data_IF_342613546320
#
_entry.id   IF_342613546320
#
_cell.length_a   1.000
_cell.length_b   1.000
_cell.length_c   1.000
_cell.angle_alpha   90.00
_cell.angle_beta   90.00
_cell.angle_gamma   90.00
#
_symmetry.space_group_name_H-M   'P 1'
#
loop_
_entity.id
_entity.type
_entity.pdbx_description
1 polymer ?
#
# COMPACT_ATOMS: atom_id res chain seq x y z
N UNK A 1 27.92 37.63 -8.02
CA UNK A 1 28.02 36.20 -7.41
C UNK A 1 26.96 35.93 -6.79
N UNK A 2 26.06 35.95 -7.56
CA UNK A 2 25.32 35.03 -7.99
C UNK A 2 25.92 33.36 -7.27
N UNK A 3 25.04 33.02 -6.63
CA UNK A 3 24.82 31.54 -5.72
C UNK A 3 23.18 31.68 -4.97
N UNK A 4 22.15 31.84 -6.43
CA UNK A 4 21.08 31.75 -6.33
C UNK A 4 20.73 30.57 -6.53
N UNK A 5 20.22 28.97 -5.69
CA UNK A 5 19.42 28.07 -6.57
C UNK A 5 19.69 27.12 -7.24
N UNK A 6 20.99 26.29 -6.90
CA UNK A 6 21.91 25.16 -7.04
C UNK A 6 20.03 23.91 -6.43
N UNK A 7 18.88 24.65 -6.51
CA UNK A 7 17.54 23.34 -6.11
C UNK A 7 17.06 22.98 -7.89
N UNK A 8 17.93 22.07 -7.43
CA UNK A 8 17.42 20.56 -8.75
C UNK A 8 17.03 20.87 -9.98
N UNK A 9 18.01 21.88 -11.11
CA UNK A 9 17.20 22.15 -12.39
C UNK A 9 16.91 20.33 -13.18
N UNK A 10 17.01 19.49 -12.53
CA UNK A 10 16.48 18.01 -13.63
C UNK A 10 15.32 17.77 -13.20
N UNK A 11 14.66 18.30 -11.70
CA UNK A 11 13.63 18.04 -11.64
C UNK A 11 12.47 19.05 -12.12
N UNK A 12 13.02 19.98 -12.10
CA UNK A 12 12.38 21.42 -13.36
C UNK A 12 12.36 21.12 -14.52
N UNK A 13 13.20 20.78 -14.83
CA UNK A 13 13.33 20.12 -16.45
C UNK A 13 12.71 18.90 -16.53
N UNK A 14 12.54 17.89 -15.65
CA UNK A 14 11.50 16.95 -15.62
C UNK A 14 9.96 16.89 -15.60
N UNK A 15 9.50 17.80 -15.16
CA UNK A 15 8.44 18.56 -14.88
C UNK A 15 8.31 18.92 -16.42
N UNK A 16 8.68 20.19 -16.91
CA UNK A 16 8.94 20.98 -17.90
C UNK A 16 8.73 19.58 -19.36
N UNK A 17 9.11 18.81 -19.28
CA UNK A 17 9.13 17.10 -20.31
C UNK A 17 7.81 16.43 -20.21
N UNK A 18 7.42 16.61 -18.66
CA UNK A 18 6.28 16.40 -18.55
C UNK A 18 4.88 17.15 -19.27
N UNK A 19 5.72 18.41 -19.11
CA UNK A 19 3.95 19.21 -19.38
C UNK A 19 4.08 19.13 -21.27
N UNK A 20 5.46 18.89 -21.58
CA UNK A 20 5.39 19.39 -23.37
C UNK A 20 5.84 20.22 -23.84
N UNK A 21 6.55 21.07 -22.62
CA UNK A 21 7.13 22.43 -22.58
C UNK A 21 8.65 22.00 -23.52
N UNK A 22 8.81 21.71 -25.01
CA UNK A 22 9.80 21.50 -25.55
C UNK A 22 10.46 22.81 -25.84
N UNK A 23 10.54 23.79 -25.67
CA UNK A 23 10.64 25.46 -25.36
C UNK A 23 11.68 25.44 -24.82
N UNK A 24 11.42 25.14 -22.88
CA UNK A 24 11.98 24.99 -21.92
C UNK A 24 13.16 24.15 -21.96
N UNK A 25 13.07 22.74 -22.74
CA UNK A 25 13.77 21.75 -22.96
C UNK A 25 14.75 21.67 -24.03
N UNK A 26 14.53 22.48 -24.64
CA UNK A 26 15.24 22.81 -25.88
C UNK A 26 16.55 23.74 -25.34
N UNK A 27 16.09 25.06 -24.95
CA UNK A 27 16.62 25.95 -24.32
C UNK A 27 17.59 25.40 -23.06
N UNK A 28 17.05 24.79 -22.28
CA UNK A 28 17.97 24.01 -21.21
C UNK A 28 18.95 23.17 -22.06
N UNK A 29 18.59 22.60 -22.63
CA UNK A 29 19.84 22.04 -23.56
C UNK A 29 20.61 22.54 -24.27
N UNK A 30 20.53 23.89 -25.19
CA UNK A 30 20.95 24.98 -25.45
C UNK A 30 22.19 25.59 -24.66
N UNK A 31 21.65 25.74 -23.34
CA UNK A 31 22.42 26.19 -22.43
C UNK A 31 23.42 25.06 -21.35
N UNK A 32 23.46 24.00 -21.21
CA UNK A 32 23.68 23.11 -20.64
C UNK A 32 25.00 21.78 -21.08
N UNK A 33 24.06 22.07 -22.59
CA UNK A 33 24.54 21.15 -22.98
C UNK A 33 23.53 19.55 -23.06
N UNK A 34 23.53 18.57 -24.14
CA UNK A 34 22.69 17.22 -24.29
C UNK A 34 23.38 16.67 -22.31
N UNK A 35 24.06 16.43 -22.23
CA UNK A 35 24.82 15.54 -21.29
C UNK A 35 24.13 16.05 -20.04
N UNK A 36 23.28 16.89 -19.81
CA UNK A 36 22.95 18.17 -18.39
C UNK A 36 21.62 17.62 -18.18
N UNK A 37 21.10 16.77 -19.13
CA UNK A 37 19.64 16.08 -18.52
C UNK A 37 19.54 14.40 -17.71
N UNK A 38 18.85 14.46 -16.54
CA UNK A 38 18.85 13.42 -15.72
C UNK A 38 18.38 12.29 -16.58
N UNK A 39 18.48 11.17 -16.11
CA UNK A 39 18.04 10.09 -16.17
C UNK A 39 16.32 9.93 -16.54
N UNK A 40 15.84 10.95 -15.58
CA UNK A 40 14.12 10.77 -15.21
C UNK A 40 13.68 11.72 -16.33
N UNK A 41 14.13 12.75 -17.25
CA UNK A 41 13.20 13.40 -17.69
C UNK A 41 12.76 13.26 -19.12
N UNK A 42 12.99 12.24 -19.81
CA UNK A 42 12.81 11.43 -20.84
C UNK A 42 11.93 10.53 -20.32
N UNK A 43 11.95 9.97 -19.48
CA UNK A 43 10.55 9.13 -18.78
C UNK A 43 9.75 10.03 -18.65
N UNK A 44 9.64 10.96 -17.62
CA UNK A 44 8.84 12.07 -17.49
C UNK A 44 7.64 12.49 -18.75
N UNK A 45 8.61 13.16 -19.82
CA UNK A 45 7.96 13.01 -20.95
C UNK A 45 6.91 12.00 -21.64
N UNK A 46 8.04 10.51 -21.33
CA UNK A 46 7.22 9.09 -22.06
C UNK A 46 6.24 9.19 -21.11
N UNK A 47 6.06 9.16 -19.59
CA UNK A 47 5.29 8.95 -18.80
C UNK A 47 3.64 10.11 -19.11
N UNK A 48 3.56 11.21 -19.93
CA UNK A 48 2.73 12.20 -20.40
C UNK A 48 2.43 11.54 -21.69
N UNK A 49 2.97 10.98 -22.55
CA UNK A 49 2.38 11.07 -24.11
C UNK A 49 3.30 11.89 -24.42
N UNK A 50 4.16 13.13 -24.17
CA UNK A 50 4.70 13.81 -24.53
C UNK A 50 5.69 13.78 -25.96
N UNK A 51 5.21 13.01 -26.96
CA UNK A 51 5.74 12.63 -28.54
C UNK A 51 7.34 13.87 -28.55
N UNK A 52 6.90 15.02 -28.96
CA UNK A 52 7.99 15.84 -29.61
C UNK A 52 8.77 16.58 -28.74
N UNK A 53 8.84 16.28 -27.64
CA UNK A 53 9.81 16.15 -26.43
C UNK A 53 10.65 14.89 -26.55
N UNK A 54 10.10 13.87 -26.39
CA UNK A 54 10.48 12.31 -26.44
C UNK A 54 11.29 12.71 -27.80
N UNK A 55 11.06 12.98 -29.17
CA UNK A 55 11.87 13.03 -30.30
C UNK A 55 12.68 13.30 -30.41
N UNK A 56 12.95 15.21 -29.20
CA UNK A 56 13.55 15.69 -29.26
C UNK A 56 15.04 15.32 -28.41
N UNK A 57 14.14 14.96 -27.28
CA UNK A 57 15.35 14.31 -26.79
C UNK A 57 16.17 13.07 -27.06
N UNK A 58 15.74 12.07 -28.13
CA UNK A 58 16.05 10.90 -28.60
C UNK A 58 16.86 11.34 -29.72
N UNK A 59 16.84 12.70 -30.27
CA UNK A 59 17.47 13.38 -31.75
C UNK A 59 19.42 13.56 -30.59
N UNK A 60 18.91 13.93 -29.59
CA UNK A 60 20.25 15.01 -29.01
C UNK A 60 20.89 13.97 -27.92
N UNK A 61 20.21 12.74 -27.27
CA UNK A 61 20.85 12.19 -26.17
C UNK A 61 21.33 10.44 -26.88
N UNK A 62 20.39 10.50 -28.02
CA UNK A 62 19.67 8.91 -28.14
C UNK A 62 18.31 8.23 -26.99
N UNK A 63 18.25 7.16 -27.11
CA UNK A 63 17.60 6.74 -26.31
C UNK A 63 17.80 6.36 -25.29
N UNK A 64 17.90 7.38 -24.24
CA UNK A 64 17.74 6.97 -22.78
C UNK A 64 16.55 6.87 -21.74
N UNK A 65 15.67 6.22 -22.71
CA UNK A 65 14.59 5.45 -21.45
C UNK A 65 14.87 4.78 -20.55
N UNK A 66 14.63 4.47 -19.52
CA UNK A 66 14.39 3.82 -18.99
C UNK A 66 13.40 2.49 -18.46
N UNK A 67 13.23 1.81 -18.42
CA UNK A 67 12.62 0.60 -18.19
C UNK A 67 11.11 1.23 -17.54
N UNK A 68 11.08 2.16 -16.55
CA UNK A 68 10.06 2.68 -15.76
C UNK A 68 9.44 3.38 -16.87
N UNK A 69 9.89 4.31 -17.68
CA UNK A 69 9.24 4.70 -18.81
C UNK A 69 8.56 3.82 -19.46
N UNK A 70 8.86 2.76 -19.93
CA UNK A 70 8.04 2.16 -20.79
C UNK A 70 7.11 1.85 -19.64
N UNK A 71 7.09 1.13 -18.46
CA UNK A 71 6.05 0.88 -17.46
C UNK A 71 4.75 1.69 -17.27
N UNK A 72 5.37 3.02 -17.26
CA UNK A 72 4.40 4.27 -17.00
C UNK A 72 3.42 4.69 -18.08
N UNK A 73 4.13 4.51 -19.69
CA UNK A 73 3.79 4.77 -20.48
C UNK A 73 2.13 3.32 -20.85
N UNK A 74 2.61 2.02 -20.75
CA UNK A 74 1.88 1.32 -20.97
C UNK A 74 0.57 1.55 -19.64
N UNK A 75 0.91 1.39 -18.00
CA UNK A 75 -0.06 1.89 -16.92
C UNK A 75 -0.76 3.09 -17.63
N UNK A 76 -0.69 4.14 -18.18
CA UNK A 76 -1.28 5.38 -18.94
C UNK A 76 -2.18 5.30 -20.08
N UNK A 77 -2.11 4.15 -20.50
CA UNK A 77 -2.68 3.58 -22.20
C UNK A 77 -1.79 4.79 -23.68
N UNK A 78 -0.28 4.70 -23.01
CA UNK A 78 0.33 5.31 -24.20
C UNK A 78 0.59 5.11 -25.15
N UNK A 79 -0.36 4.54 -26.44
CA UNK A 79 -0.24 3.56 -27.02
C UNK A 79 0.97 3.75 -27.95
N UNK A 80 1.02 5.20 -28.71
CA UNK A 80 2.25 5.71 -29.43
C UNK A 80 3.32 5.52 -29.34
N UNK A 81 3.78 5.93 -27.51
CA UNK A 81 4.75 5.74 -26.93
C UNK A 81 5.20 4.79 -27.15
N UNK A 82 4.30 3.57 -26.94
CA UNK A 82 4.49 2.03 -26.61
C UNK A 82 5.21 1.38 -28.69
N UNK A 83 4.57 1.81 -28.97
CA UNK A 83 5.32 1.84 -30.35
C UNK A 83 5.92 2.53 -30.72
N UNK A 84 6.31 3.50 -30.59
CA UNK A 84 7.78 3.80 -30.75
C UNK A 84 8.70 3.58 -29.92
N UNK A 85 8.52 2.98 -28.47
CA UNK A 85 9.59 2.09 -28.16
C UNK A 85 10.12 0.59 -28.76
N UNK A 86 8.89 0.31 -29.30
CA UNK A 86 9.10 -1.08 -29.55
C UNK A 86 9.49 -1.08 -31.18
N UNK A 87 9.60 -0.44 -31.63
CA UNK A 87 10.11 0.16 -33.20
C UNK A 87 11.71 0.59 -33.37
N UNK A 88 12.02 1.87 -31.94
CA UNK A 88 13.13 1.62 -31.91
C UNK A 88 14.02 0.87 -31.18
N UNK A 89 13.74 -0.47 -31.43
CA UNK A 89 14.60 -2.03 -30.76
C UNK A 89 15.18 -1.85 -29.56
N UNK A 90 15.08 -0.39 -28.83
CA UNK A 90 15.90 -0.48 -27.59
C UNK A 90 15.36 -0.82 -26.28
N UNK A 91 14.24 -1.44 -25.94
CA UNK A 91 13.42 -2.26 -25.37
C UNK A 91 12.35 -3.25 -25.87
N UNK A 92 12.93 -4.80 -25.66
CA UNK A 92 12.06 -5.34 -25.67
C UNK A 92 10.88 -5.79 -25.12
N UNK A 93 9.56 -5.22 -25.68
CA UNK A 93 8.51 -5.26 -25.03
C UNK A 93 8.11 -6.85 -24.23
N UNK A 94 9.02 -7.57 -24.56
CA UNK A 94 8.58 -9.17 -24.02
C UNK A 94 9.42 -9.66 -22.61
N UNK A 95 8.38 -8.27 -21.86
CA UNK A 95 8.37 -8.61 -20.29
C UNK A 95 6.97 -8.69 -20.39
N UNK A 96 6.22 -9.51 -19.58
CA UNK A 96 5.01 -9.62 -19.12
C UNK A 96 4.73 -8.25 -18.12
N UNK A 97 5.49 -7.53 -17.18
CA UNK A 97 5.14 -6.23 -16.79
C UNK A 97 4.51 -5.28 -17.65
N UNK A 98 5.01 -4.94 -18.53
CA UNK A 98 4.54 -4.29 -19.51
C UNK A 98 2.77 -4.41 -20.09
N UNK A 99 2.40 -5.78 -20.00
CA UNK A 99 1.63 -6.51 -20.60
C UNK A 99 0.54 -6.07 -19.05
N UNK A 100 1.17 -6.59 -17.70
CA UNK A 100 -0.02 -6.26 -16.55
C UNK A 100 -0.01 -5.26 -16.12
N UNK A 101 1.22 -4.33 -16.51
CA UNK A 101 0.64 -2.52 -16.57
C UNK A 101 -0.58 -1.64 -17.34
N UNK A 102 -0.55 -2.40 -18.12
CA UNK A 102 -1.49 -2.01 -19.53
C UNK A 102 -2.93 -2.28 -18.74
N UNK A 103 -2.88 -3.89 -18.24
CA UNK A 103 -3.89 -4.21 -17.83
C UNK A 103 -4.33 -3.70 -16.49
N UNK A 104 -3.71 -3.46 -15.67
CA UNK A 104 -4.12 -2.32 -14.35
C UNK A 104 -4.23 -1.34 -14.91
N UNK A 105 -4.31 -0.24 -15.60
CA UNK A 105 -4.84 0.66 -16.27
C UNK A 105 -5.96 0.62 -17.41
N UNK A 106 -6.36 -1.04 -17.66
CA UNK A 106 -7.52 -0.66 -18.12
C UNK A 106 -7.53 -0.37 -19.47
N UNK A 107 -6.18 -0.25 -20.38
CA UNK A 107 -5.68 -0.27 -21.87
C UNK A 107 -5.80 -1.10 -22.82
N UNK A 108 -7.18 -1.37 -23.29
CA UNK A 108 -7.30 -2.48 -24.27
C UNK A 108 -6.18 -2.67 -25.82
N UNK A 109 -6.34 -1.44 -25.90
CA UNK A 109 -5.55 -0.86 -26.93
C UNK A 109 -4.25 -1.16 -27.25
N UNK A 110 -3.72 -1.04 -25.54
CA UNK A 110 -2.36 -1.08 -25.70
C UNK A 110 -1.86 -2.73 -25.29
N UNK A 111 -2.76 -3.54 -24.49
CA UNK A 111 -2.77 -5.00 -24.49
C UNK A 111 -2.95 -5.73 -25.54
N UNK A 112 -3.45 -5.09 -26.43
CA UNK A 112 -3.99 -5.88 -27.99
C UNK A 112 -2.50 -5.52 -28.98
N UNK A 113 -2.00 -4.10 -28.83
CA UNK A 113 -0.62 -4.42 -29.57
C UNK A 113 0.41 -5.08 -28.73
N UNK A 114 0.26 -5.04 -27.86
CA UNK A 114 1.35 -5.78 -26.63
C UNK A 114 1.11 -7.89 -27.55
N UNK A 115 0.04 -8.08 -27.16
CA UNK A 115 0.01 -9.79 -26.87
C UNK A 115 0.09 -9.86 -28.96
N UNK A 116 -0.37 -8.76 -29.72
CA UNK A 116 0.06 -9.22 -31.07
C UNK A 116 1.39 -9.28 -31.51
N UNK A 117 2.37 -8.09 -31.13
CA UNK A 117 3.31 -8.35 -30.88
C UNK A 117 4.81 -8.75 -30.64
N UNK A 118 4.86 -9.42 -29.55
CA UNK A 118 5.17 -10.60 -28.60
C UNK A 118 4.93 -11.77 -29.51
N UNK A 119 5.63 -13.01 -29.56
CA UNK A 119 6.14 -14.26 -30.55
C UNK A 119 6.73 -14.90 -29.09
N UNK A 120 5.99 -15.35 -28.06
CA UNK A 120 6.22 -16.28 -26.99
C UNK A 120 5.58 -16.99 -26.85
N UNK A 121 6.08 -18.03 -25.77
CA UNK A 121 4.99 -19.56 -25.14
C UNK A 121 3.80 -18.95 -25.17
N UNK A 122 2.78 -18.79 -25.90
CA UNK A 122 1.47 -18.25 -25.71
C UNK A 122 0.63 -18.29 -24.38
N UNK A 123 0.62 -19.63 -23.90
CA UNK A 123 0.03 -20.34 -23.12
C UNK A 123 0.03 -19.91 -21.25
N UNK A 124 1.12 -19.76 -21.05
CA UNK A 124 1.66 -18.84 -19.90
C UNK A 124 1.49 -17.72 -19.56
N UNK A 125 1.23 -16.96 -20.87
CA UNK A 125 1.44 -15.34 -20.89
C UNK A 125 -0.89 -14.95 -20.88
N UNK A 126 -1.17 -15.75 -21.86
CA UNK A 126 -2.69 -16.03 -22.00
C UNK A 126 -3.41 -16.14 -20.09
N UNK A 127 -2.59 -16.97 -19.54
CA UNK A 127 -2.90 -17.19 -18.35
C UNK A 127 -3.02 -15.93 -17.48
N UNK A 128 -1.52 -15.86 -17.39
CA UNK A 128 -1.10 -14.66 -16.47
C UNK A 128 -1.87 -13.41 -16.64
N UNK A 129 -2.51 -13.16 -17.65
CA UNK A 129 -3.11 -11.83 -18.32
C UNK A 129 -4.77 -12.02 -17.95
N UNK A 130 -5.29 -13.32 -18.04
CA UNK A 130 -6.32 -13.12 -17.83
C UNK A 130 -6.57 -13.26 -15.93
N UNK A 131 -5.51 -13.85 -15.47
CA UNK A 131 -5.57 -13.29 -14.12
C UNK A 131 -5.52 -12.04 -13.35
N UNK A 132 -4.44 -11.54 -13.94
CA UNK A 132 -4.41 -9.78 -13.88
C UNK A 132 -5.31 -9.23 -14.19
N UNK A 133 -6.57 -9.54 -15.28
CA UNK A 133 -7.70 -8.79 -15.91
C UNK A 133 -8.50 -8.77 -14.41
N UNK A 134 -8.44 -10.55 -14.16
CA UNK A 134 -9.34 -10.28 -12.84
C UNK A 134 -8.88 -9.86 -11.88
N UNK A 135 -8.04 -9.69 -11.62
CA UNK A 135 -7.28 -9.30 -10.54
C UNK A 135 -7.44 -7.42 -10.29
N UNK A 136 -7.42 -6.84 -11.08
CA UNK A 136 -7.79 -5.64 -11.46
C UNK A 136 -9.23 -5.21 -12.42
N UNK A 137 -10.03 -5.67 -11.89
CA UNK A 137 -11.57 -5.77 -12.20
C UNK A 137 -11.93 -5.80 -13.61
N UNK A 138 -10.99 -5.75 -14.44
CA UNK A 138 -10.87 -4.91 -15.98
C UNK A 138 -11.73 -6.09 -17.41
N UNK A 139 -13.23 -6.02 -16.92
CA UNK A 139 -14.05 -6.83 -17.66
C UNK A 139 -13.72 -6.93 -19.30
N UNK A 140 -13.40 -5.82 -19.62
CA UNK A 140 -13.43 -5.43 -21.27
C UNK A 140 -12.41 -6.39 -21.62
N UNK A 141 -11.05 -6.39 -20.99
CA UNK A 141 -9.49 -6.95 -21.39
C UNK A 141 -10.12 -8.44 -21.42
N UNK A 142 -10.53 -8.45 -19.90
CA UNK A 142 -10.95 -10.13 -20.02
C UNK A 142 -11.80 -10.99 -20.63
N UNK A 143 -12.57 -10.63 -21.02
CA UNK A 143 -13.58 -10.69 -22.11
C UNK A 143 -12.77 -10.73 -23.62
N UNK A 144 -12.48 -9.87 -23.87
CA UNK A 144 -10.98 -10.37 -25.40
C UNK A 144 -10.17 -10.96 -25.03
N UNK A 145 -9.42 -11.38 -24.17
CA UNK A 145 -8.27 -12.69 -23.31
C UNK A 145 -9.00 -13.86 -24.11
N UNK A 146 -10.34 -13.85 -22.95
CA UNK A 146 -11.32 -15.24 -23.29
C UNK A 146 -11.43 -15.38 -24.31
N UNK A 147 -12.08 -14.73 -25.36
CA UNK A 147 -12.02 -14.82 -26.43
C UNK A 147 -11.50 -15.29 -27.75
N UNK A 148 -10.36 -14.40 -27.50
CA UNK A 148 -9.09 -15.00 -28.24
C UNK A 148 -8.69 -16.48 -27.72
N UNK A 149 -8.16 -16.95 -26.38
CA UNK A 149 -8.23 -17.82 -25.95
C UNK A 149 -8.75 -19.20 -26.60
N UNK A 150 -10.24 -18.60 -26.89
CA UNK A 150 -11.05 -19.99 -26.95
C UNK A 150 -11.14 -20.09 -28.49
N UNK A 151 -11.30 -19.21 -29.15
CA UNK A 151 -10.45 -19.02 -30.84
C UNK A 151 -9.20 -20.03 -30.54
N UNK A 152 -7.99 -19.99 -29.67
CA UNK A 152 -6.93 -20.36 -30.53
C UNK A 152 -6.91 -22.10 -29.72
N UNK A 153 -7.95 -22.18 -28.33
CA UNK A 153 -8.18 -23.76 -28.11
C UNK A 153 -8.67 -24.90 -29.00
N UNK A 154 -9.88 -23.54 -29.65
CA UNK A 154 -10.78 -24.18 -30.67
C UNK A 154 -9.81 -25.31 -31.98
N UNK A 155 -9.13 -24.32 -32.62
CA UNK A 155 -7.62 -24.47 -33.40
C UNK A 155 -6.97 -25.77 -33.85
N UNK A 156 -6.99 -26.49 -31.88
CA UNK A 156 -6.42 -27.61 -31.73
C UNK A 156 -7.39 -28.28 -31.03
N UNK A 157 -8.62 -28.68 -31.21
CA UNK A 157 -9.86 -28.71 -30.98
C UNK A 157 -9.70 -29.52 -29.51
N UNK A 158 -9.10 -28.09 -28.42
CA UNK A 158 -9.52 -28.59 -27.67
C UNK A 158 -10.26 -26.98 -26.48
N UNK A 159 -10.82 -27.61 -25.50
CA UNK A 159 -11.66 -26.55 -24.45
C UNK A 159 -10.72 -25.65 -23.90
N UNK A 160 -10.77 -24.33 -23.83
CA UNK A 160 -9.46 -23.98 -23.26
C UNK A 160 -10.44 -23.91 -21.76
N UNK A 161 -9.27 -23.78 -20.56
CA UNK A 161 -9.26 -23.83 -19.37
C UNK A 161 -8.57 -22.54 -18.64
N UNK A 162 -9.40 -21.92 -17.60
CA UNK A 162 -8.54 -20.83 -17.07
C UNK A 162 -9.16 -21.05 -15.42
N UNK A 163 -8.11 -21.31 -14.74
CA UNK A 163 -8.24 -21.81 -13.61
C UNK A 163 -8.34 -20.77 -12.41
N UNK A 164 -9.51 -20.42 -11.88
CA UNK A 164 -9.42 -19.02 -10.79
C UNK A 164 -9.09 -20.05 -9.26
N UNK A 165 -8.30 -19.00 -8.74
CA UNK A 165 -7.68 -19.60 -7.30
C UNK A 165 -8.59 -18.86 -6.13
N UNK A 166 -8.70 -19.20 -5.47
CA UNK A 166 -10.04 -18.93 -3.98
C UNK A 166 -9.31 -17.58 -4.02
N UNK A 167 -7.56 -17.07 -3.35
CA UNK A 167 -7.37 -15.97 -3.07
C UNK A 167 -8.12 -14.88 -4.06
N UNK A 168 -7.62 -15.23 -5.45
CA UNK A 168 -8.44 -14.33 -6.42
C UNK A 168 -10.05 -13.18 -6.28
N UNK A 169 -10.87 -14.91 -6.21
CA UNK A 169 -12.11 -14.13 -5.69
C UNK A 169 -11.95 -13.67 -4.76
N UNK A 170 -11.42 -13.70 -3.82
CA UNK A 170 -11.61 -13.06 -2.43
C UNK A 170 -11.32 -11.81 -2.41
N UNK A 171 -10.33 -11.25 -3.23
CA UNK A 171 -9.38 -9.94 -3.97
C UNK A 171 -10.62 -9.60 -4.76
N UNK A 172 -11.02 -9.98 -5.80
CA UNK A 172 -11.88 -9.51 -6.73
C UNK A 172 -13.00 -9.00 -6.12
N UNK A 173 -13.48 -10.09 -4.95
CA UNK A 173 -14.88 -9.42 -4.05
C UNK A 173 -15.03 -8.42 -3.17
N UNK A 174 -13.20 -8.08 -2.26
CA UNK A 174 -12.92 -7.20 -1.79
C UNK A 174 -12.93 -5.60 -2.60
N UNK A 175 -12.59 -5.97 -3.24
CA UNK A 175 -11.93 -4.54 -4.12
C UNK A 175 -12.99 -4.04 -4.77
N UNK A 176 -14.44 -4.76 -4.56
CA UNK A 176 -15.88 -4.91 -4.92
C UNK A 176 -15.98 -4.94 -6.77
N UNK A 177 -15.19 -5.94 -7.58
CA UNK A 177 -15.17 -5.95 -8.77
C UNK A 177 -16.66 -6.74 -8.91
N UNK A 178 -18.08 -6.59 -8.84
CA UNK A 178 -19.03 -7.48 -8.99
C UNK A 178 -19.56 -7.80 -10.75
N UNK A 179 -19.02 -6.63 -11.74
CA UNK A 179 -18.79 -6.59 -13.02
C UNK A 179 -18.21 -8.31 -13.24
N UNK A 180 -16.83 -8.52 -12.72
CA UNK A 180 -15.87 -9.63 -12.72
C UNK A 180 -16.35 -10.60 -12.32
N UNK A 181 -17.01 -11.09 -10.75
CA UNK A 181 -18.02 -11.83 -10.49
C UNK A 181 -19.34 -12.26 -11.41
N UNK A 182 -19.72 -11.37 -11.95
CA UNK A 182 -21.00 -11.79 -13.06
C UNK A 182 -20.23 -12.21 -14.22
N UNK A 183 -19.46 -11.80 -14.62
CA UNK A 183 -18.75 -12.38 -16.16
C UNK A 183 -18.24 -13.73 -15.72
N UNK A 184 -17.87 -14.11 -14.63
CA UNK A 184 -17.21 -15.76 -14.34
C UNK A 184 -18.08 -16.56 -13.89
N UNK A 185 -18.96 -15.82 -13.87
CA UNK A 185 -20.20 -16.55 -13.39
C UNK A 185 -21.37 -16.88 -14.59
N UNK A 186 -21.59 -16.14 -15.34
CA UNK A 186 -21.61 -16.24 -16.83
C UNK A 186 -21.45 -16.82 -17.94
N UNK A 187 -19.65 -17.22 -18.29
CA UNK A 187 -18.97 -17.65 -18.15
C UNK A 187 -18.36 -19.61 -17.70
N UNK A 188 -18.93 -19.77 -16.82
CA UNK A 188 -19.56 -20.78 -15.83
C UNK A 188 -18.01 -21.22 -15.43
N UNK A 189 -17.31 -20.19 -14.73
CA UNK A 189 -16.47 -20.34 -14.02
C UNK A 189 -17.12 -20.63 -12.55
N UNK A 190 -16.13 -21.23 -11.87
CA UNK A 190 -16.16 -22.01 -10.44
C UNK A 190 -16.41 -20.91 -9.33
N UNK A 191 -17.31 -19.94 -9.22
CA UNK A 191 -17.88 -19.00 -8.69
C UNK A 191 -18.70 -19.75 -7.44
N UNK A 192 -19.24 -20.90 -7.62
CA UNK A 192 -20.45 -21.06 -6.34
C UNK A 192 -19.93 -21.76 -5.39
N UNK A 193 -18.45 -22.92 -5.94
CA UNK A 193 -18.03 -23.61 -4.99
C UNK A 193 -16.97 -23.15 -3.95
N UNK A 194 -16.87 -21.74 -4.21
CA UNK A 194 -15.66 -20.63 -3.15
C UNK A 194 -17.28 -19.46 -2.57
N UNK A 195 -18.18 -19.70 -2.57
CA UNK A 195 -19.01 -18.82 -2.53
C UNK A 195 -18.18 -18.00 -0.59
N UNK A 196 -18.18 -18.65 0.08
CA UNK A 196 -17.51 -18.06 1.72
C UNK A 196 -16.32 -17.24 1.23
N UNK A 197 -15.36 -17.61 0.34
CA UNK A 197 -14.50 -16.74 -0.25
C UNK A 197 -15.23 -15.35 -0.54
N UNK A 198 -16.23 -15.36 -1.23
CA UNK A 198 -16.25 -14.25 -2.33
C UNK A 198 -17.19 -13.49 -1.13
N UNK A 199 -18.34 -13.85 -0.54
CA UNK A 199 -18.64 -13.35 0.90
C UNK A 199 -17.92 -12.99 1.87
N UNK A 200 -16.67 -13.34 2.28
CA UNK A 200 -15.47 -12.55 3.06
C UNK A 200 -15.02 -11.83 1.84
N UNK A 201 -14.65 -11.62 1.27
CA UNK A 201 -14.03 -10.80 0.72
C UNK A 201 -14.73 -9.32 0.24
N UNK A 202 -16.14 -9.61 0.07
CA UNK A 202 -17.34 -8.51 -0.44
C UNK A 202 -17.53 -8.05 1.43
N UNK A 203 -17.61 -8.53 2.57
CA UNK A 203 -18.20 -8.55 3.88
C UNK A 203 -16.76 -7.69 3.93
N UNK A 204 -15.39 -8.24 3.67
CA UNK A 204 -14.08 -6.99 4.02
C UNK A 204 -14.51 -5.80 3.54
N UNK A 205 -14.32 -5.60 1.96
CA UNK A 205 -14.71 -4.18 1.49
C UNK A 205 -15.81 -3.62 1.74
N UNK A 206 -16.94 -3.80 2.64
CA UNK A 206 -17.76 -2.89 2.67
C UNK A 206 -19.02 -3.40 1.21
N UNK A 207 -18.54 -4.64 0.37
CA UNK A 207 -19.55 -4.40 -0.79
C UNK A 207 -20.76 -5.12 -0.53
N UNK A 208 -22.14 -4.16 0.22
CA UNK A 208 -23.28 -5.21 0.15
C UNK A 208 -23.97 -5.39 -1.07
N UNK A 209 -23.86 -4.81 -2.15
CA UNK A 209 -23.94 -5.23 -4.01
C UNK A 209 -23.71 -6.92 -4.12
N UNK A 210 -22.56 -7.27 -3.62
CA UNK A 210 -21.73 -8.44 -4.14
C UNK A 210 -22.58 -9.17 -3.38
N UNK A 211 -22.71 -9.38 -2.00
CA UNK A 211 -23.43 -10.35 -0.93
C UNK A 211 -24.81 -10.77 -1.67
N UNK A 212 -25.94 -9.18 -2.07
CA UNK A 212 -26.75 -9.63 -1.96
C UNK A 212 -27.42 -10.33 -3.84
N UNK A 213 -26.06 -10.18 -4.78
CA UNK A 213 -26.12 -10.57 -5.62
C UNK A 213 -25.46 -12.38 -5.39
N UNK A 214 -24.51 -12.25 -4.77
CA UNK A 214 -24.40 -13.87 -4.10
C UNK A 214 -25.53 -14.59 -3.69
N UNK A 215 -26.42 -13.78 -3.06
CA UNK A 215 -27.58 -14.66 -2.26
C UNK A 215 -29.40 -14.63 -3.47
N UNK A 216 -29.11 -13.75 -3.99
CA UNK A 216 -30.24 -13.99 -5.04
C UNK A 216 -29.43 -14.83 -6.51
N UNK A 217 -28.30 -15.01 -6.82
CA UNK A 217 -27.94 -16.09 -7.52
C UNK A 217 -27.72 -17.12 -7.04
N UNK A 218 -27.75 -17.55 -5.70
CA UNK A 218 -27.07 -18.90 -5.16
C UNK A 218 -27.98 -19.53 -3.86
N UNK A 219 -29.31 -19.89 -4.39
CA UNK A 219 -29.99 -20.46 -3.43
C UNK A 219 -29.63 -21.22 -2.49
N UNK A 220 -28.54 -22.09 -2.14
CA UNK A 220 -28.19 -22.92 -1.34
C UNK A 220 -27.28 -21.57 -0.26
N UNK A 221 -27.07 -20.41 -0.34
CA UNK A 221 -26.29 -19.27 0.00
C UNK A 221 -27.26 -19.29 1.55
N UNK A 222 -28.48 -19.14 1.22
CA UNK A 222 -29.45 -18.47 2.47
C UNK A 222 -29.26 -19.08 3.71
N UNK A 223 -29.16 -20.58 3.05
CA UNK A 223 -29.45 -21.74 4.42
C UNK A 223 -27.78 -22.17 5.11
N UNK A 224 -26.84 -21.48 4.48
CA UNK A 224 -25.44 -21.47 5.07
C UNK A 224 -25.04 -20.16 5.45
N UNK A 225 -25.32 -19.08 5.50
CA UNK A 225 -25.30 -17.93 6.11
C UNK A 225 -24.67 -18.16 7.33
N UNK A 226 -25.07 -18.50 8.00
CA UNK A 226 -24.60 -18.86 9.64
C UNK A 226 -22.80 -19.80 9.97
N UNK A 227 -22.60 -20.42 8.80
CA UNK A 227 -21.38 -21.15 8.55
C UNK A 227 -20.04 -19.99 7.94
N UNK A 228 -20.46 -18.82 7.58
CA UNK A 228 -19.91 -17.95 7.18
C UNK A 228 -19.58 -16.87 7.76
N UNK A 229 -17.88 -17.25 8.39
CA UNK A 229 -17.63 -15.75 9.56
C UNK A 229 -17.27 -14.40 8.50
N UNK A 230 -17.94 -13.15 8.57
CA UNK A 230 -17.73 -12.24 8.32
C UNK A 230 -17.24 -11.34 8.80
N UNK A 231 -16.12 -11.52 9.67
CA UNK A 231 -14.99 -10.74 10.36
C UNK A 231 -14.55 -9.00 10.02
N UNK A 232 -13.97 -9.91 8.96
CA UNK A 232 -13.56 -8.67 8.25
C UNK A 232 -14.06 -7.80 7.64
N UNK A 233 -16.16 -7.65 7.71
CA UNK A 233 -16.52 -6.25 7.73
C UNK A 233 -16.56 -5.46 8.82
N UNK A 234 -15.97 -5.94 10.25
CA UNK A 234 -15.21 -4.88 10.74
C UNK A 234 -14.42 -3.89 10.84
N UNK A 235 -13.22 -4.19 9.90
CA UNK A 235 -12.19 -3.40 9.58
C UNK A 235 -12.60 -2.19 8.94
N UNK A 236 -13.76 -2.44 8.14
CA UNK A 236 -14.15 -1.35 7.54
C UNK A 236 -14.83 -0.01 7.70
N UNK A 237 -15.55 -0.38 9.21
CA UNK A 237 -16.14 0.71 10.34
C UNK A 237 -17.60 0.96 9.99
N UNK A 238 -18.55 0.33 8.57
CA UNK A 238 -19.84 0.80 8.79
C UNK A 238 -20.42 0.02 9.37
N UNK A 239 -21.23 0.73 10.72
CA UNK A 239 -21.96 0.33 11.58
C UNK A 239 -23.39 -0.29 10.50
N UNK A 240 -23.61 0.73 10.00
CA UNK A 240 -24.92 -0.12 9.00
C UNK A 240 -24.53 -1.19 8.49
N UNK A 241 -23.71 -1.30 7.65
CA UNK A 241 -23.44 -2.42 6.95
C UNK A 241 -23.28 -3.95 8.45
N UNK A 242 -22.71 -4.13 9.51
CA UNK A 242 -22.65 -4.55 10.16
C UNK A 242 -23.50 -4.90 10.72
N UNK A 243 -24.85 -4.10 11.28
CA UNK A 243 -25.99 -4.43 11.75
C UNK A 243 -27.04 -4.80 10.45
N UNK A 244 -27.02 -4.95 9.21
CA UNK A 244 -27.44 -5.50 7.82
C UNK A 244 -27.02 -7.28 8.31
N UNK A 245 -25.45 -7.09 8.00
CA UNK A 245 -25.04 -8.75 8.27
C UNK A 245 -25.64 -9.58 9.50
N UNK A 246 -25.39 -8.72 10.50
CA UNK A 246 -26.48 -9.32 11.54
C UNK A 246 -27.66 -9.67 11.28
N UNK A 247 -28.43 -8.94 11.32
CA UNK A 247 -29.84 -8.94 10.45
C UNK A 247 -29.44 -9.95 9.27
N UNK A 248 -29.12 -10.38 8.54
CA UNK A 248 -29.27 -11.32 7.20
C UNK A 248 -28.81 -12.78 8.17
N UNK A 249 -28.07 -13.07 9.54
CA UNK A 249 -27.71 -13.84 10.04
C UNK A 249 -26.24 -14.45 9.93
N UNK A 250 -25.72 -13.37 9.26
CA UNK A 250 -24.12 -14.25 8.95
C UNK A 250 -23.63 -14.04 10.59
N UNK A 251 -22.11 -14.60 10.52
CA UNK A 251 -21.68 -14.90 12.01
C UNK A 251 -20.60 -13.86 12.39
N UNK A 252 -20.80 -13.43 13.43
CA UNK A 252 -18.73 -12.83 13.38
C UNK A 252 -18.80 -13.74 15.05
N UNK A 253 -16.94 -13.37 14.76
CA UNK A 253 -16.13 -14.11 15.87
C UNK A 253 -15.46 -13.20 16.72
N UNK A 254 -14.59 -13.43 17.42
CA UNK A 254 -14.12 -12.69 18.62
C UNK A 254 -13.21 -11.48 17.95
N UNK A 255 -12.41 -12.43 16.54
CA UNK A 255 -12.03 -11.51 15.33
C UNK A 255 -12.57 -9.91 14.92
N UNK A 256 -13.96 -10.30 14.99
CA UNK A 256 -14.07 -9.04 14.14
C UNK A 256 -14.32 -7.71 15.26
N UNK A 257 -14.52 -7.94 16.92
CA UNK A 257 -14.51 -6.91 17.53
C UNK A 257 -13.11 -6.45 17.90
N UNK A 258 -11.90 -7.67 17.68
CA UNK A 258 -10.28 -7.16 17.82
C UNK A 258 -10.41 -6.34 16.40
N UNK A 259 -10.75 -6.72 15.07
CA UNK A 259 -10.46 -5.57 14.26
C UNK A 259 -10.72 -4.21 14.10
N UNK A 260 -12.53 -4.47 15.24
CA UNK A 260 -12.97 -3.05 14.83
C UNK A 260 -11.93 -2.32 15.89
N UNK A 261 -11.52 -2.87 16.97
CA UNK A 261 -10.93 -2.05 18.14
C UNK A 261 -9.23 -1.36 17.51
N UNK A 262 -8.79 -2.29 16.37
CA UNK A 262 -7.63 -1.86 15.67
C UNK A 262 -8.09 -0.90 14.53
N UNK A 263 -8.96 -0.60 13.85
CA UNK A 263 -9.38 0.33 13.16
C UNK A 263 -10.08 1.18 13.76
N UNK A 264 -10.36 2.13 15.25
CA UNK A 264 -11.03 2.91 15.31
C UNK A 264 -11.93 3.02 15.63
N UNK A 265 -13.07 1.89 15.19
CA UNK A 265 -14.22 1.95 14.99
C UNK A 265 -15.19 1.59 16.65
N UNK A 266 -14.89 2.89 17.45
CA UNK A 266 -15.62 2.72 18.41
C UNK A 266 -16.99 2.50 18.12
N UNK A 267 -18.20 2.82 17.38
CA UNK A 267 -19.56 2.50 17.48
C UNK A 267 -19.41 1.34 17.44
N UNK A 268 -18.84 0.69 16.17
CA UNK A 268 -19.24 -0.84 15.94
C UNK A 268 -18.57 -1.78 17.48
N UNK A 269 -17.62 -1.43 17.99
CA UNK A 269 -17.50 -2.00 19.23
C UNK A 269 -18.43 -2.25 19.81
N UNK A 270 -18.85 -0.69 20.87
CA UNK A 270 -19.79 -0.60 21.16
C UNK A 270 -21.28 -1.64 21.03
N UNK A 271 -21.61 -1.08 19.53
CA UNK A 271 -22.68 -2.07 19.20
C UNK A 271 -22.51 -3.30 18.95
N UNK A 272 -21.16 -4.63 18.95
CA UNK A 272 -20.91 -5.63 18.72
C UNK A 272 -20.93 -5.62 20.65
N UNK A 273 -20.41 -4.95 21.19
CA UNK A 273 -20.44 -5.40 22.88
C UNK A 273 -22.21 -5.54 23.47
N UNK A 274 -22.82 -4.68 23.42
CA UNK A 274 -23.74 -4.32 23.44
C UNK A 274 -25.25 -5.59 22.71
N UNK A 275 -24.70 -5.92 21.38
CA UNK A 275 -26.47 -6.44 20.74
C UNK A 275 -25.76 -8.18 20.23
N UNK A 276 -24.60 -7.76 20.15
CA UNK A 276 -24.10 -9.47 19.82
C UNK A 276 -23.47 -10.20 21.18
N UNK A 277 -24.06 -10.80 22.03
CA UNK A 277 -24.23 -11.76 23.10
C UNK A 277 -23.19 -13.13 22.72
N UNK A 278 -22.84 -13.31 21.35
CA UNK A 278 -21.97 -13.92 21.49
C UNK A 278 -20.14 -13.89 20.71
N UNK A 279 -20.01 -12.82 20.32
CA UNK A 279 -18.90 -11.60 20.04
C UNK A 279 -17.94 -11.12 21.31
N UNK A 280 -17.67 -11.98 21.88
CA UNK A 280 -16.21 -12.01 23.00
C UNK A 280 -15.35 -10.87 21.98
N UNK A 281 -14.23 -10.44 22.58
CA UNK A 281 -13.11 -10.19 22.27
C UNK A 281 -11.66 -10.66 22.51
N UNK A 282 -10.70 -10.83 21.97
CA UNK A 282 -9.54 -11.07 22.79
C UNK A 282 -8.34 -10.21 23.52
N UNK A 283 -7.50 -10.47 23.93
CA UNK A 283 -6.80 -9.57 24.71
C UNK A 283 -6.17 -8.18 23.36
N UNK A 284 -6.13 -8.98 22.07
CA UNK A 284 -5.63 -8.32 20.72
C UNK A 284 -6.42 -6.94 20.40
N UNK A 285 -7.77 -7.01 20.61
CA UNK A 285 -8.56 -5.54 20.54
C UNK A 285 -8.07 -4.38 21.33
N UNK A 286 -7.85 -4.50 22.75
CA UNK A 286 -6.94 -3.63 23.60
C UNK A 286 -5.38 -3.26 23.30
N UNK A 287 -5.00 -4.33 22.65
CA UNK A 287 -3.31 -4.45 22.19
C UNK A 287 -3.70 -3.34 21.11
N UNK A 288 -4.22 -3.76 19.94
CA UNK A 288 -4.16 -3.11 18.61
C UNK A 288 -4.98 -2.05 18.92
N UNK A 289 -6.08 -1.28 19.54
CA UNK A 289 -6.15 0.04 19.95
C UNK A 289 -5.24 0.45 20.43
N UNK A 290 -4.56 0.23 21.31
CA UNK A 290 -3.34 1.21 22.14
C UNK A 290 -2.27 1.19 21.00
N UNK A 291 -1.69 -0.13 20.31
CA UNK A 291 -0.88 0.60 19.03
C UNK A 291 -0.79 1.61 18.27
N UNK A 292 -2.59 1.53 17.82
CA UNK A 292 -3.00 2.66 17.07
C UNK A 292 -3.57 4.11 17.31
N UNK A 293 -3.29 4.31 18.79
CA UNK A 293 -3.50 5.57 19.43
C UNK A 293 -4.74 5.42 20.10
N UNK A 294 -6.06 4.56 19.41
CA UNK A 294 -7.48 4.65 20.03
C UNK A 294 -7.58 4.97 21.32
N UNK A 295 -7.32 5.77 21.94
CA UNK A 295 -7.66 6.18 23.36
C UNK A 295 -8.97 5.64 23.85
N UNK A 296 -10.24 6.24 23.07
CA UNK A 296 -11.61 6.00 23.17
C UNK A 296 -11.65 4.73 23.35
N UNK A 297 -11.12 3.84 22.53
CA UNK A 297 -11.95 2.16 22.93
C UNK A 297 -10.90 1.71 23.42
N UNK A 298 -9.88 2.04 23.95
CA UNK A 298 -8.99 1.67 25.25
C UNK A 298 -10.05 1.83 26.29
N UNK A 299 -10.47 2.65 26.34
CA UNK A 299 -11.07 3.52 27.95
C UNK A 299 -12.43 2.19 27.54
N UNK A 300 -13.02 2.28 26.66
CA UNK A 300 -14.35 1.91 26.76
C UNK A 300 -14.04 0.12 26.79
N UNK A 301 -13.06 -0.58 26.28
CA UNK A 301 -12.46 -2.14 26.37
C UNK A 301 -12.37 -1.86 27.88
N UNK A 302 -11.72 -1.27 28.46
CA UNK A 302 -11.12 -1.76 30.05
C UNK A 302 -12.13 -1.40 30.90
N UNK A 303 -13.16 -0.21 30.71
CA UNK A 303 -14.48 -0.23 31.63
C UNK A 303 -15.34 -1.26 31.39
N UNK A 304 -15.48 -1.81 30.29
CA UNK A 304 -16.62 -2.70 29.99
C UNK A 304 -16.28 -4.50 29.92
N UNK A 305 -14.96 -4.59 29.56
CA UNK A 305 -14.56 -5.72 29.32
C UNK A 305 -13.44 -6.40 30.24
N UNK A 306 -13.58 -7.97 30.52
CA UNK A 306 -12.47 -8.46 31.39
C UNK A 306 -11.03 -8.90 30.89
N UNK A 307 -11.17 -9.23 29.39
CA UNK A 307 -10.13 -10.05 28.70
C UNK A 307 -8.58 -8.93 29.02
N UNK A 308 -8.68 -7.92 29.31
CA UNK A 308 -7.68 -6.80 29.39
C UNK A 308 -6.27 -6.49 28.43
N UNK A 309 -5.51 -6.06 28.67
CA UNK A 309 -4.56 -6.10 27.59
C UNK A 309 -3.07 -6.89 28.15
N UNK A 310 -2.20 -7.44 26.99
CA UNK A 310 -0.69 -7.91 27.51
C UNK A 310 0.18 -6.58 27.59
N UNK A 311 1.35 -6.65 27.80
CA UNK A 311 2.43 -5.58 27.26
C UNK A 311 2.47 -5.43 26.21
N UNK A 312 2.57 -5.46 25.10
CA UNK A 312 2.42 -5.33 23.98
C UNK A 312 1.07 -4.00 23.95
N UNK A 313 0.00 -3.97 24.08
CA UNK A 313 -0.91 -2.49 24.70
C UNK A 313 0.17 -1.31 24.61
N UNK A 314 1.46 -1.37 26.03
CA UNK A 314 1.69 -0.15 26.40
C UNK A 314 3.13 -0.11 25.53
N UNK A 315 3.74 -1.43 25.26
CA UNK A 315 4.80 -1.19 24.33
C UNK A 315 4.61 -0.33 22.75
N UNK A 316 3.94 -1.02 22.22
CA UNK A 316 3.28 -0.69 20.82
C UNK A 316 2.85 0.87 20.98
N UNK A 317 1.96 1.28 21.87
CA UNK A 317 1.41 2.38 22.24
C UNK A 317 3.19 3.76 22.25
N UNK A 318 3.59 3.03 22.86
CA UNK A 318 4.74 3.79 23.53
C UNK A 318 5.60 3.63 21.90
N UNK A 319 6.15 2.72 21.19
CA UNK A 319 6.81 2.51 19.73
C UNK A 319 6.23 3.63 19.07
N UNK A 320 4.95 3.32 19.17
CA UNK A 320 4.04 4.79 17.88
C UNK A 320 3.87 6.60 18.32
N UNK A 321 4.32 6.43 19.62
CA UNK A 321 3.71 8.05 20.15
C UNK A 321 2.86 8.01 20.62
N UNK A 322 2.14 7.25 20.58
CA UNK A 322 0.22 7.26 21.45
C UNK A 322 0.35 7.74 22.67
N UNK A 323 0.86 9.05 23.33
CA UNK A 323 1.46 9.33 24.91
C UNK A 323 -0.02 9.63 25.43
N UNK A 324 -1.18 9.71 24.73
CA UNK A 324 -2.44 9.56 25.78
C UNK A 324 -2.96 8.23 26.14
N UNK A 325 -2.50 7.28 25.42
CA UNK A 325 -2.87 5.38 25.31
C UNK A 325 -2.18 5.54 26.69
N UNK A 326 -0.76 5.83 26.46
CA UNK A 326 0.38 5.04 27.27
C UNK A 326 0.00 6.16 28.84
N UNK A 327 -0.41 7.07 28.84
CA UNK A 327 -0.90 7.68 30.18
C UNK A 327 -1.92 6.71 30.82
N UNK A 328 -2.68 6.65 30.06
CA UNK A 328 -3.86 6.19 30.46
C UNK A 328 -3.86 4.29 30.65
N UNK A 329 -3.12 3.76 30.28
CA UNK A 329 -2.80 2.63 30.38
C UNK A 329 -1.74 2.49 32.24
N UNK A 330 -0.59 3.79 31.92
CA UNK A 330 -0.29 3.95 33.38
C UNK A 330 -0.99 3.84 34.02
N UNK A 331 -1.95 4.41 33.72
CA UNK A 331 -2.41 4.79 35.64
C UNK A 331 -3.73 4.03 35.97
N UNK A 332 -3.82 3.31 35.04
CA UNK A 332 -5.24 2.13 35.25
C UNK A 332 -4.79 1.07 35.00
N UNK A 333 -3.53 0.01 35.20
CA UNK A 333 -3.29 -1.12 34.56
C UNK A 333 -2.19 -1.47 35.05
N UNK A 334 -2.27 -2.29 36.09
CA UNK A 334 -0.67 -2.91 36.58
C UNK A 334 -0.23 -4.30 35.23
N UNK A 335 -0.10 -4.47 34.41
CA UNK A 335 0.30 -4.89 33.49
C UNK A 335 1.79 -3.75 33.17
N UNK A 336 3.01 -4.20 33.34
CA UNK A 336 3.96 -3.26 33.37
C UNK A 336 4.49 -3.09 31.71
N UNK A 337 5.30 -1.49 31.35
CA UNK A 337 6.27 -1.61 30.17
C UNK A 337 7.20 -2.80 30.44
N UNK A 338 7.59 -3.30 29.13
CA UNK A 338 9.14 -3.71 28.93
C UNK A 338 9.83 -2.92 28.94
N UNK A 339 11.20 -3.44 28.59
CA UNK A 339 12.06 -2.20 28.23
C UNK A 339 11.91 -1.88 26.48
N UNK A 340 10.75 -2.39 25.49
CA UNK A 340 10.83 -2.03 24.65
C UNK A 340 9.67 -0.72 24.34
N UNK A 341 8.92 -0.73 25.36
CA UNK A 341 8.79 0.90 26.39
C UNK A 341 9.64 1.94 25.30
N UNK A 342 10.81 1.81 26.03
CA UNK A 342 11.70 3.14 25.91
C UNK A 342 12.58 2.87 24.46
N UNK A 343 12.18 1.91 23.32
CA UNK A 343 12.52 2.06 21.95
C UNK A 343 11.34 3.06 21.22
N UNK A 344 10.81 3.75 21.88
CA UNK A 344 9.59 4.59 21.61
C UNK A 344 10.09 5.98 20.71
N UNK A 345 9.44 6.24 19.61
CA UNK A 345 9.93 7.51 19.39
C UNK A 345 9.73 8.54 19.35
N UNK A 346 8.63 8.94 20.29
CA UNK A 346 8.52 9.55 20.57
C UNK A 346 8.76 10.61 21.91
N UNK A 347 9.73 11.77 22.00
CA UNK A 347 10.16 12.36 23.49
C UNK A 347 9.17 12.80 24.35
N UNK A 348 7.58 12.90 24.01
CA UNK A 348 6.85 12.99 25.18
C UNK A 348 6.35 11.54 25.83
N UNK A 349 6.63 10.83 25.08
CA UNK A 349 6.51 9.32 25.60
C UNK A 349 7.80 9.10 26.43
N UNK A 350 8.95 8.94 26.36
CA UNK A 350 10.46 8.76 26.82
C UNK A 350 10.15 10.01 27.98
N UNK A 351 10.13 10.80 27.84
CA UNK A 351 9.99 12.02 28.89
C UNK A 351 9.04 11.45 30.42
N UNK A 352 7.89 11.09 29.91
CA UNK A 352 6.69 11.04 30.85
C UNK A 352 7.01 9.11 31.41
N UNK A 353 7.81 8.20 30.24
CA UNK A 353 8.11 7.01 31.19
C UNK A 353 9.15 7.49 32.83
N UNK A 354 9.97 8.49 31.91
CA UNK A 354 11.68 8.92 32.60
C UNK A 354 10.99 9.14 34.04
N UNK A 355 10.32 10.42 34.10
CA UNK A 355 9.34 10.98 34.96
C UNK A 355 8.93 10.03 35.95
N UNK A 356 8.34 9.29 35.81
CA UNK A 356 7.53 8.20 36.43
C UNK A 356 8.65 6.61 36.49
N UNK A 357 10.00 7.07 36.38
CA UNK A 357 11.04 5.84 36.88
C UNK A 357 10.92 4.41 36.00
N UNK A 358 10.07 4.33 34.83
CA UNK A 358 9.97 3.02 34.18
C UNK A 358 10.53 2.79 32.78
N UNK A 359 11.61 3.91 32.28
CA UNK A 359 12.39 3.88 31.55
C UNK A 359 13.52 2.90 31.85
N UNK A 360 13.87 1.46 31.71
CA UNK A 360 14.51 0.17 31.49
C UNK A 360 15.60 0.63 30.52
N UNK A 361 16.79 1.50 30.83
CA UNK A 361 18.04 1.26 30.52
C UNK A 361 18.40 1.16 28.59
N UNK A 362 17.36 0.71 27.77
CA UNK A 362 17.07 0.76 26.49
C UNK A 362 16.59 2.10 26.09
N UNK A 363 17.37 2.69 25.62
CA UNK A 363 16.98 3.71 24.83
C UNK A 363 17.41 3.84 24.01
N UNK A 364 16.36 4.39 22.70
CA UNK A 364 15.76 4.35 21.14
C UNK A 364 17.47 4.31 20.27
N UNK A 365 17.66 3.09 19.61
CA UNK A 365 19.19 3.79 18.90
C UNK A 365 18.96 5.08 18.29
N UNK A 366 20.25 5.54 18.54
CA UNK A 366 20.42 6.79 18.01
C UNK A 366 20.71 6.49 16.03
N UNK A 367 21.05 5.42 16.17
CA UNK A 367 21.34 5.35 14.40
C UNK A 367 19.99 5.03 13.72
N UNK A 368 18.49 4.57 13.82
CA UNK A 368 17.51 4.21 13.56
C UNK A 368 16.54 5.63 13.57
N UNK A 369 16.87 6.11 14.76
CA UNK A 369 16.35 7.69 14.40
C UNK A 369 17.18 8.69 13.14
N UNK A 370 18.05 8.73 13.37
CA UNK A 370 19.20 9.35 12.81
C UNK A 370 18.70 8.99 10.82
N UNK A 371 18.89 8.00 10.85
CA UNK A 371 18.30 7.17 9.41
C UNK A 371 17.08 7.92 8.81
N UNK A 372 16.33 8.09 9.88
CA UNK A 372 15.07 8.09 9.82
C UNK A 372 14.73 10.22 9.66
N UNK A 373 15.71 10.98 10.46
CA UNK A 373 15.75 12.35 10.64
C UNK A 373 15.13 12.97 11.24
N UNK A 374 14.95 12.00 12.43
CA UNK A 374 14.17 12.29 14.02
C UNK A 374 14.97 13.66 14.94
N UNK A 375 15.09 14.23 14.48
CA UNK A 375 15.63 15.58 15.01
C UNK A 375 15.42 16.20 16.15
N UNK A 376 14.45 16.19 16.52
CA UNK A 376 13.77 16.14 18.18
C UNK A 376 14.09 14.69 18.70
N UNK A 377 13.77 13.64 18.83
CA UNK A 377 14.27 12.36 19.49
C UNK A 377 15.86 12.31 19.53
N UNK A 378 16.42 13.02 18.52
CA UNK A 378 18.20 13.05 18.72
C UNK A 378 18.42 14.28 19.71
N UNK A 379 17.88 15.32 19.40
CA UNK A 379 18.26 16.67 20.74
C UNK A 379 18.10 15.97 22.17
N UNK A 380 16.94 15.27 22.15
CA UNK A 380 16.58 14.58 23.59
C UNK A 380 17.13 13.88 24.27
N UNK A 381 17.79 12.53 23.21
CA UNK A 381 18.84 11.56 23.18
C UNK A 381 20.32 12.31 23.77
N UNK A 382 20.47 12.92 22.69
CA UNK A 382 21.93 13.92 23.11
C UNK A 382 21.98 14.34 24.30
N UNK A 383 20.92 14.91 24.93
CA UNK A 383 20.86 15.63 26.34
C UNK A 383 20.98 14.86 27.19
N UNK A 384 20.48 13.29 27.82
CA UNK A 384 20.13 12.23 28.31
C UNK A 384 20.86 11.43 28.27
N UNK A 385 21.71 10.96 27.42
CA UNK A 385 22.42 9.89 27.25
C UNK A 385 23.61 10.25 25.96
N UNK A 386 24.74 11.28 26.27
CA UNK A 386 25.49 11.74 25.44
C UNK A 386 26.72 10.99 25.36
N UNK A 387 27.22 9.92 25.81
CA UNK A 387 27.83 9.05 25.95
C UNK A 387 27.55 7.48 24.75
N UNK A 388 26.21 7.67 25.06
CA UNK A 388 26.03 5.96 24.31
C UNK A 388 25.27 6.89 22.48
N UNK A 389 25.54 8.06 22.52
CA UNK A 389 24.88 8.96 21.49
C UNK A 389 25.60 8.70 20.11
N UNK A 390 27.13 8.25 19.59
CA UNK A 390 27.22 7.80 18.70
C UNK A 390 27.51 8.80 17.55
N UNK A 391 28.05 10.41 18.07
CA UNK A 391 28.00 11.01 16.95
C UNK A 391 28.46 10.78 15.46
N UNK A 392 29.72 10.03 15.54
CA UNK A 392 30.13 9.81 14.00
C UNK A 392 29.18 8.54 13.19
N UNK A 393 28.68 7.94 14.12
CA UNK A 393 27.58 6.90 13.26
C UNK A 393 26.46 7.85 12.44
N UNK A 394 26.02 8.85 13.82
CA UNK A 394 24.77 9.47 13.05
C UNK A 394 24.55 10.28 12.13
N UNK A 395 26.23 10.98 12.58
CA UNK A 395 26.40 11.91 11.07
C UNK A 395 26.63 11.51 9.91
N UNK A 396 27.39 9.66 9.94
CA UNK A 396 27.24 9.55 8.79
C UNK A 396 25.59 8.84 7.95
N UNK A 397 25.14 8.24 8.91
CA UNK A 397 23.35 8.20 8.67
C UNK A 397 22.95 9.17 8.16
N UNK A 398 23.07 10.54 8.88
CA UNK A 398 22.27 11.79 8.58
C UNK A 398 22.75 12.33 6.73
N UNK A 399 24.32 11.95 6.64
CA UNK A 399 24.51 12.63 4.97
C UNK A 399 24.49 11.41 3.89
N UNK A 400 24.35 10.29 4.23
CA UNK A 400 23.86 9.44 3.52
C UNK A 400 21.68 9.56 2.95
N UNK A 401 21.29 9.72 4.11
CA UNK A 401 20.04 10.16 4.01
C UNK A 401 20.01 11.82 3.69
N UNK A 402 20.60 12.42 3.33
CA UNK A 402 20.33 13.92 3.26
C UNK A 402 19.71 14.97 4.51
N UNK A 403 19.86 14.55 5.34
CA UNK A 403 18.51 15.13 6.65
C UNK A 403 20.13 16.49 6.84
N UNK A 404 19.28 17.30 6.38
CA UNK A 404 20.19 18.59 6.42
C UNK A 404 19.98 19.38 7.11
N UNK A 405 18.73 19.33 8.21
CA UNK A 405 18.43 19.84 10.07
C UNK A 405 19.17 19.20 10.58
N UNK A 406 19.24 18.12 10.74
CA UNK A 406 20.10 17.51 11.41
C UNK A 406 21.60 17.81 11.30
N UNK A 407 22.05 17.52 10.25
CA UNK A 407 23.53 17.93 9.72
C UNK A 407 23.92 19.70 10.11
N UNK A 408 23.23 20.09 10.27
CA UNK A 408 23.14 21.49 10.80
C UNK A 408 23.29 21.62 12.19
N UNK A 409 22.02 20.74 13.05
CA UNK A 409 22.35 20.91 14.37
C UNK A 409 23.34 19.88 14.95
N UNK A 410 23.99 19.01 14.18
CA UNK A 410 25.09 18.13 14.65
C UNK A 410 26.39 19.45 14.42
N UNK A 411 26.59 20.09 13.69
CA UNK A 411 27.69 20.93 13.31
C UNK A 411 27.56 21.76 14.62
N UNK A 412 26.35 22.39 15.35
CA UNK A 412 26.72 23.24 16.36
C UNK A 412 26.61 22.55 17.97
N UNK A 413 27.11 20.81 18.22
CA UNK A 413 27.62 20.39 18.92
C UNK A 413 29.44 20.58 19.08
N UNK A 414 29.88 20.60 20.15
CA UNK A 414 31.08 20.42 20.33
C UNK A 414 31.76 19.81 19.87
N UNK A 415 31.48 18.68 19.52
CA UNK A 415 32.04 17.09 18.73
C UNK A 415 32.87 17.28 17.64
N UNK A 416 31.96 18.29 17.07
CA UNK A 416 32.10 18.62 15.50
C UNK A 416 33.52 19.26 15.04
N UNK A 417 33.77 19.86 15.89
CA UNK A 417 35.32 20.58 16.29
C UNK A 417 36.32 19.35 16.27
N UNK A 418 36.01 18.48 16.55
CA UNK A 418 37.29 17.31 17.11
C UNK A 418 38.06 16.19 15.85
N UNK A 419 36.85 16.69 15.03
CA UNK A 419 36.80 15.70 13.66
C UNK A 419 37.84 15.96 12.22
N UNK A 420 37.83 17.71 11.94
CA UNK A 420 37.90 18.60 10.97
C UNK A 420 39.66 18.43 10.45
#
# INVERSE_FOLDING_TARGET
MVDDAAVDSQDAIAHAAANGRLDLVQWYCDMKGPYAFGWNVMDAALAQNQMKVVEFLDSVLGNRCTRRGLEKAALHGHLKVVQWLNNSRYYEIKTFRTLENAIAGGHLHVVQYVMETVVVAYTSWMQAALAAAVMYGQCQILQWLHDRASVEAAVFDRRFRFEIHTYQLYTVAREGYLGVLQWLHANNYSVHCRRAHVVRGAATGGHKAIIEWMENTFESLSHQRHRIRVDGAASFGDLQFIMWLHHQGYRFTTHAMDDAAAGGYLAVVRWMHENAESVQCTVAAMDRAAANGHLDIVEFLHQNRKEGCTTAAMDNAARNGHCSVVRYLFMNRSEYCTALAGESRSVQVLQFLKENNRLRSLLPKTIEAATRGDLELLQWLYNHDRRRFGFEAVSGEAREHNHFELLRWLETLPEAGRYC
#
